data_IF_502337770270
#
_entry.id   IF_502337770270
#
_cell.length_a   1.000
_cell.length_b   1.000
_cell.length_c   1.000
_cell.angle_alpha   90.00
_cell.angle_beta   90.00
_cell.angle_gamma   90.00
#
_symmetry.space_group_name_H-M   'P 1'
#
loop_
_entity.id
_entity.type
_entity.pdbx_description
1 polymer ?
#
# COMPACT_ATOMS: atom_id res chain seq x y z
N UNK A 1 -9.38 19.11 30.33
CA UNK A 1 -10.26 18.19 30.29
C UNK A 1 -10.49 17.64 28.67
N UNK A 2 -10.03 16.50 28.45
CA UNK A 2 -9.99 15.68 27.02
C UNK A 2 -11.29 15.79 26.94
N UNK A 3 -11.55 16.19 25.39
CA UNK A 3 -13.12 15.93 24.98
C UNK A 3 -13.25 14.50 24.48
N UNK A 4 -14.30 13.94 25.18
CA UNK A 4 -14.54 12.55 25.07
C UNK A 4 -14.78 12.25 23.07
N UNK A 5 -14.09 11.34 22.25
CA UNK A 5 -14.94 11.61 21.13
C UNK A 5 -16.19 10.34 21.17
N UNK A 6 -17.04 11.15 20.60
CA UNK A 6 -18.33 10.88 20.32
C UNK A 6 -18.81 8.99 19.28
N UNK A 7 -19.62 8.68 19.33
CA UNK A 7 -19.72 7.50 18.70
C UNK A 7 -19.28 8.26 16.95
N UNK A 8 -20.19 9.03 16.71
CA UNK A 8 -19.94 9.89 15.22
C UNK A 8 -18.14 10.30 14.78
N UNK A 9 -17.93 10.39 15.86
CA UNK A 9 -16.51 11.15 15.41
C UNK A 9 -15.58 9.93 15.55
N UNK A 10 -15.68 9.21 16.47
CA UNK A 10 -14.96 7.40 15.58
C UNK A 10 -15.46 7.10 14.45
N UNK A 11 -16.28 7.27 14.28
CA UNK A 11 -16.74 6.61 12.75
C UNK A 11 -16.01 7.66 11.75
N UNK A 12 -16.42 8.74 11.74
CA UNK A 12 -15.67 9.64 10.76
C UNK A 12 -14.44 9.67 10.87
N UNK A 13 -13.29 9.53 12.26
CA UNK A 13 -12.03 9.14 11.91
C UNK A 13 -11.51 7.87 11.41
N UNK A 14 -12.11 6.59 11.69
CA UNK A 14 -12.38 5.47 10.82
C UNK A 14 -12.56 5.46 9.32
N UNK A 15 -13.43 6.28 9.34
CA UNK A 15 -13.70 6.46 7.60
C UNK A 15 -12.28 7.61 6.77
N UNK A 16 -12.11 8.41 7.65
CA UNK A 16 -10.78 8.85 7.18
C UNK A 16 -9.66 8.44 6.99
N UNK A 17 -9.31 7.76 8.24
CA UNK A 17 -8.29 7.05 7.67
C UNK A 17 -8.03 5.51 6.78
N UNK A 18 -9.82 4.82 6.42
CA UNK A 18 -9.55 4.11 5.40
C UNK A 18 -9.42 5.04 4.13
N UNK A 19 -10.21 6.39 3.58
CA UNK A 19 -9.80 6.91 2.67
C UNK A 19 -8.35 7.25 2.47
N UNK A 20 -7.23 7.20 3.26
CA UNK A 20 -6.04 7.53 3.12
C UNK A 20 -5.66 6.24 2.67
N UNK A 21 -6.09 5.14 3.27
CA UNK A 21 -5.65 4.11 2.85
C UNK A 21 -6.06 3.29 1.07
N UNK A 22 -7.06 4.04 0.72
CA UNK A 22 -7.39 3.75 -0.63
C UNK A 22 -6.52 4.70 -1.42
N UNK A 23 -6.16 5.89 -0.90
CA UNK A 23 -5.08 6.75 -1.87
C UNK A 23 -3.98 6.25 -1.88
N UNK A 24 -3.63 5.08 -0.96
CA UNK A 24 -2.36 4.13 -0.80
C UNK A 24 -2.60 2.84 -2.02
N UNK A 25 -3.22 2.77 -1.81
CA UNK A 25 -3.94 1.49 -3.15
C UNK A 25 -4.20 2.07 -4.52
N UNK A 26 -4.58 3.99 -4.69
CA UNK A 26 -4.76 4.28 -5.89
C UNK A 26 -2.86 4.87 -6.07
N UNK A 27 -1.70 5.04 -5.59
CA UNK A 27 -0.51 4.96 -5.76
C UNK A 27 -0.10 3.60 -6.02
N UNK A 28 -0.44 2.20 -5.67
CA UNK A 28 -0.22 1.25 -6.02
C UNK A 28 -0.54 0.86 -7.45
N UNK A 29 -1.71 1.35 -7.81
CA UNK A 29 -2.52 1.14 -8.65
C UNK A 29 -2.02 1.99 -10.51
N UNK A 30 -2.17 3.09 -10.01
CA UNK A 30 -2.07 4.12 -10.82
C UNK A 30 -0.91 4.89 -10.62
N UNK A 31 -0.54 4.93 -9.73
CA UNK A 31 0.91 5.98 -9.43
C UNK A 31 1.95 5.49 -10.04
N UNK A 32 3.20 6.24 -10.00
CA UNK A 32 4.43 5.89 -10.44
C UNK A 32 5.50 5.49 -10.01
N UNK A 33 6.18 4.68 -10.13
CA UNK A 33 6.81 3.38 -9.88
C UNK A 33 7.46 3.70 -8.38
N UNK A 34 8.19 4.88 -8.37
CA UNK A 34 8.51 5.29 -6.92
C UNK A 34 7.94 5.38 -5.91
N UNK A 35 6.61 5.70 -5.94
CA UNK A 35 5.10 5.74 -5.43
C UNK A 35 4.59 4.52 -4.64
N UNK A 36 4.56 3.40 -5.40
CA UNK A 36 3.96 1.91 -5.32
C UNK A 36 4.38 1.48 -4.36
N UNK A 37 5.93 1.38 -3.56
CA UNK A 37 5.94 1.01 -2.17
C UNK A 37 5.96 1.81 -1.17
N UNK A 38 5.27 3.20 -1.57
CA UNK A 38 4.57 3.88 -0.47
C UNK A 38 3.25 3.51 -0.20
N UNK A 39 2.92 3.48 -1.18
CA UNK A 39 1.40 3.21 -1.29
C UNK A 39 0.78 2.19 -0.64
N UNK A 40 1.78 1.16 -1.01
CA UNK A 40 1.48 -0.16 -0.20
C UNK A 40 1.88 -0.16 1.06
N UNK A 41 2.52 0.56 1.55
CA UNK A 41 2.98 1.14 3.35
C UNK A 41 1.88 2.25 3.71
N UNK A 42 1.79 2.24 3.16
CA UNK A 42 -0.10 3.69 3.80
C UNK A 42 -1.16 2.79 3.76
N UNK A 43 -1.13 1.51 2.52
CA UNK A 43 -2.31 0.41 2.59
C UNK A 43 -2.42 -0.15 4.29
N UNK A 44 -0.86 -0.41 4.35
CA UNK A 44 -0.93 -1.27 5.86
C UNK A 44 -0.63 -0.81 6.83
N UNK A 45 -0.70 1.02 7.07
CA UNK A 45 -0.76 1.41 7.91
C UNK A 45 -1.43 2.00 8.39
N UNK A 46 -2.39 2.37 7.02
CA UNK A 46 -3.94 3.48 7.82
C UNK A 46 -4.95 2.38 7.21
N UNK A 47 -5.20 1.03 6.82
CA UNK A 47 -5.96 -0.25 7.29
C UNK A 47 -5.72 -0.54 8.90
N UNK A 48 -4.46 -0.75 8.98
CA UNK A 48 -4.06 -0.65 10.72
C UNK A 48 -4.97 -0.05 11.76
N UNK A 49 -4.63 1.27 11.07
CA UNK A 49 -5.39 2.66 12.10
C UNK A 49 -6.69 2.50 11.71
N UNK A 50 -7.74 2.13 11.17
CA UNK A 50 -9.17 2.34 10.71
C UNK A 50 -9.89 1.51 11.88
N UNK A 51 -9.15 0.06 11.72
CA UNK A 51 -9.48 -0.96 12.92
C UNK A 51 -9.54 -0.27 14.06
N UNK A 52 -8.31 -0.13 14.41
CA UNK A 52 -7.60 0.95 16.10
C UNK A 52 -8.38 2.06 16.57
N UNK A 53 -8.91 2.55 15.13
CA UNK A 53 -9.55 3.55 15.73
C UNK A 53 -11.66 3.48 15.62
N UNK A 54 -11.89 1.91 15.58
CA UNK A 54 -13.13 1.39 15.23
C UNK A 54 -13.27 1.08 16.65
N UNK A 55 -11.38 0.04 17.35
CA UNK A 55 -12.17 -0.63 18.49
C UNK A 55 -12.09 0.32 20.02
N UNK A 56 -12.26 1.83 19.57
CA UNK A 56 -12.47 2.56 20.72
C UNK A 56 -14.10 2.48 20.79
N UNK A 57 -14.58 2.10 20.00
CA UNK A 57 -16.05 1.87 20.15
C UNK A 57 -16.63 1.07 21.18
N UNK A 58 -15.87 0.19 21.82
CA UNK A 58 -15.83 -0.66 23.00
C UNK A 58 -16.10 -0.02 24.07
N UNK A 59 -16.00 1.32 24.54
CA UNK A 59 -15.74 1.90 25.75
C UNK A 59 -17.20 2.71 25.48
N UNK A 60 -18.06 2.69 24.48
CA UNK A 60 -19.38 3.70 23.92
C UNK A 60 -20.26 2.72 23.74
N UNK A 61 -20.20 1.59 23.25
CA UNK A 61 -21.65 1.04 22.22
C UNK A 61 -21.02 -0.81 23.22
N UNK A 62 -22.50 -0.82 23.94
CA UNK A 62 -22.38 -2.26 24.88
C UNK A 62 -22.51 -3.24 24.15
N UNK A 63 -22.88 -2.85 23.05
CA UNK A 63 -22.69 -4.60 21.75
C UNK A 63 -21.14 -4.65 21.05
N UNK A 64 -20.71 -3.91 20.90
CA UNK A 64 -19.32 -3.42 20.56
C UNK A 64 -18.38 -4.83 20.43
N UNK A 65 -17.97 -5.08 21.62
CA UNK A 65 -17.66 -6.50 21.51
C UNK A 65 -18.17 -7.48 20.96
N UNK A 66 -19.56 -7.58 21.04
CA UNK A 66 -20.35 -8.95 20.58
C UNK A 66 -19.94 -9.26 19.46
N UNK A 67 -20.08 -7.78 18.30
CA UNK A 67 -20.49 -7.36 17.12
C UNK A 67 -18.71 -7.45 16.81
N UNK A 68 -17.83 -7.42 17.41
CA UNK A 68 -16.97 -7.13 17.04
C UNK A 68 -15.53 -8.37 17.06
N UNK A 69 -16.06 -9.52 17.67
CA UNK A 69 -15.80 -10.96 18.33
C UNK A 69 -15.50 -11.51 16.78
N UNK A 70 -16.61 -11.62 15.87
CA UNK A 70 -16.61 -12.27 14.16
C UNK A 70 -15.45 -11.60 13.84
N UNK A 71 -15.23 -10.40 13.36
CA UNK A 71 -14.08 -9.97 12.94
C UNK A 71 -12.81 -10.10 13.22
N UNK A 72 -12.78 -10.40 14.75
CA UNK A 72 -11.33 -10.18 15.41
C UNK A 72 -11.01 -11.79 15.15
N UNK A 73 -11.74 -12.67 15.02
CA UNK A 73 -11.87 -14.20 14.64
C UNK A 73 -11.37 -14.61 13.13
N UNK A 74 -11.92 -13.99 12.14
CA UNK A 74 -12.22 -13.71 10.89
C UNK A 74 -10.28 -13.30 10.33
N UNK A 75 -10.27 -11.62 10.78
CA UNK A 75 -8.79 -11.41 11.13
C UNK A 75 -7.94 -12.43 11.43
N UNK A 76 -8.35 -12.56 12.37
CA UNK A 76 -7.09 -13.66 13.69
C UNK A 76 -6.28 -15.03 12.74
N UNK A 77 -7.79 -15.97 11.89
CA UNK A 77 -7.39 -16.78 11.30
C UNK A 77 -6.81 -16.15 9.42
N UNK A 78 -7.57 -15.09 9.14
CA UNK A 78 -7.25 -14.92 7.58
C UNK A 78 -5.45 -14.67 7.51
N UNK A 79 -4.73 -15.40 6.58
CA UNK A 79 -3.44 -15.09 5.85
C UNK A 79 -3.41 -14.38 5.72
N UNK A 80 -3.99 -13.29 4.84
CA UNK A 80 -4.02 -11.87 4.03
C UNK A 80 -3.96 -11.06 5.08
N UNK A 81 -4.90 -11.28 6.25
CA UNK A 81 -4.95 -10.01 6.95
C UNK A 81 -3.45 -9.69 8.15
N UNK A 82 -3.11 -11.04 8.01
CA UNK A 82 -2.19 -11.31 9.22
C UNK A 82 -0.70 -10.77 8.60
N UNK A 83 -0.78 -10.91 6.95
CA UNK A 83 0.24 -10.63 6.39
C UNK A 83 0.20 -8.73 5.96
N UNK A 84 -1.05 -8.15 6.21
CA UNK A 84 -1.27 -6.81 6.45
C UNK A 84 -0.73 -6.06 7.80
N UNK A 85 -1.00 -7.24 8.69
CA UNK A 85 -0.51 -6.58 10.22
C UNK A 85 1.27 -6.92 10.07
N UNK A 86 1.88 -7.92 9.25
CA UNK A 86 3.27 -7.86 9.68
C UNK A 86 4.01 -7.02 8.54
N UNK A 87 3.65 -6.60 7.66
CA UNK A 87 3.48 -5.29 6.64
C UNK A 87 3.85 -4.36 7.15
N UNK A 88 2.76 -3.85 7.84
CA UNK A 88 2.52 -2.65 8.39
C UNK A 88 3.75 -2.44 9.95
N UNK A 89 4.06 -3.35 10.56
CA UNK A 89 5.16 -3.62 11.49
C UNK A 89 6.73 -3.68 10.66
N UNK A 90 6.78 -4.28 10.00
CA UNK A 90 7.99 -4.03 9.19
C UNK A 90 7.96 -3.03 8.57
N UNK A 91 7.04 -1.86 7.83
CA UNK A 91 6.93 -0.42 7.26
C UNK A 91 7.63 0.53 8.55
N UNK A 92 7.29 0.03 9.66
CA UNK A 92 7.63 1.19 10.92
C UNK A 92 8.45 0.97 11.36
N UNK A 93 9.56 -0.09 10.87
CA UNK A 93 11.23 -0.21 11.29
C UNK A 93 11.67 0.58 10.68
N UNK A 94 13.01 0.60 11.13
CA UNK A 94 14.09 1.57 10.01
C UNK A 94 14.78 0.60 8.75
N UNK A 95 14.60 -0.89 9.03
CA UNK A 95 14.98 -1.40 7.82
C UNK A 95 13.96 -1.38 6.70
N UNK A 96 12.74 -1.30 7.29
CA UNK A 96 11.85 -0.95 6.32
C UNK A 96 10.96 -2.47 5.37
N UNK A 97 10.43 -2.56 4.36
CA UNK A 97 10.06 -3.60 4.26
C UNK A 97 10.78 -3.70 2.68
N UNK A 98 11.23 -5.02 2.15
CA UNK A 98 12.04 -5.06 1.40
C UNK A 98 11.09 -5.64 0.04
N UNK A 99 10.70 -5.19 -0.82
CA UNK A 99 10.00 -5.29 -1.66
C UNK A 99 11.04 -6.00 -3.13
N UNK A 100 10.73 -7.26 -3.84
CA UNK A 100 10.63 -7.30 -4.88
C UNK A 100 10.43 -6.09 -6.07
N UNK A 101 10.72 -6.64 -7.46
CA UNK A 101 10.56 -5.93 -8.40
C UNK A 101 10.03 -6.25 -9.36
N UNK A 102 8.78 -5.81 -10.39
CA UNK A 102 8.71 -6.52 -11.24
C UNK A 102 8.82 -5.50 -12.55
N UNK A 103 9.05 -5.91 -13.79
CA UNK A 103 9.33 -4.56 -15.15
C UNK A 103 8.70 -5.83 -15.80
N UNK A 104 7.86 -5.27 -16.50
CA UNK A 104 7.09 -5.35 -17.79
C UNK A 104 7.36 -4.60 -19.24
N UNK A 105 8.14 -4.50 -20.06
CA UNK A 105 8.31 -4.35 -21.17
C UNK A 105 7.73 -4.40 -22.33
N UNK A 106 6.80 -3.61 -22.54
CA UNK A 106 6.28 -3.57 -23.85
C UNK A 106 6.44 -3.71 -24.97
N UNK A 107 7.32 -2.17 -25.29
CA UNK A 107 8.18 -2.01 -26.05
C UNK A 107 9.24 -1.23 -25.47
N UNK A 108 10.78 -1.22 -26.21
CA UNK A 108 11.74 -0.89 -25.26
C UNK A 108 12.66 -0.37 -27.05
N UNK A 109 13.15 1.11 -27.57
CA UNK A 109 13.75 1.42 -28.17
C UNK A 109 14.85 2.28 -27.85
N UNK A 110 16.37 1.77 -27.97
CA UNK A 110 17.38 3.18 -27.70
C UNK A 110 16.95 4.43 -28.17
N UNK A 111 15.85 4.78 -29.19
CA UNK A 111 15.55 6.17 -29.87
C UNK A 111 14.18 6.91 -28.78
N UNK A 112 14.23 6.45 -27.91
CA UNK A 112 13.39 6.26 -26.24
C UNK A 112 13.63 7.35 -25.52
N UNK A 113 15.16 7.02 -25.81
CA UNK A 113 16.07 7.71 -24.80
C UNK A 113 16.54 8.91 -25.19
N UNK A 114 16.33 9.37 -26.43
CA UNK A 114 16.74 10.43 -26.81
C UNK A 114 15.37 11.07 -26.93
N UNK A 115 14.19 11.08 -26.78
CA UNK A 115 12.92 11.59 -26.28
C UNK A 115 13.04 12.16 -24.98
N UNK A 116 13.62 11.82 -23.69
CA UNK A 116 13.99 12.25 -22.36
C UNK A 116 15.08 12.70 -22.51
N UNK A 117 15.30 13.91 -21.54
CA UNK A 117 16.36 14.77 -21.78
C UNK A 117 17.52 14.19 -20.91
N UNK A 118 18.66 13.96 -21.30
CA UNK A 118 19.94 13.15 -20.98
C UNK A 118 20.20 14.17 -20.28
N UNK A 119 20.51 14.07 -18.49
CA UNK A 119 21.19 14.89 -17.60
C UNK A 119 22.40 15.38 -18.21
N UNK A 120 23.69 16.65 -18.38
CA UNK A 120 24.37 16.81 -18.62
C UNK A 120 25.96 16.00 -17.74
N UNK A 121 25.45 15.26 -16.71
CA UNK A 121 26.27 14.47 -16.26
C UNK A 121 25.98 12.91 -15.89
N UNK A 122 25.15 12.61 -16.84
CA UNK A 122 24.56 11.45 -16.96
C UNK A 122 26.04 10.32 -18.10
N UNK A 123 26.02 8.83 -16.90
CA UNK A 123 27.09 8.00 -17.33
C UNK A 123 26.37 6.62 -17.88
N UNK A 124 25.21 6.30 -18.00
CA UNK A 124 24.37 5.59 -18.31
C UNK A 124 22.66 5.81 -18.11
N UNK A 125 21.85 4.98 -18.91
CA UNK A 125 20.44 4.30 -18.75
C UNK A 125 20.46 3.26 -17.70
N UNK A 126 20.17 3.14 -16.67
CA UNK A 126 19.29 2.23 -15.81
C UNK A 126 17.61 1.65 -16.34
N UNK A 127 17.54 0.34 -15.86
CA UNK A 127 16.24 -0.12 -16.59
C UNK A 127 16.45 -1.22 -15.55
N UNK A 128 15.79 -0.82 -13.89
CA UNK A 128 15.22 -1.52 -12.90
C UNK A 128 16.30 -1.68 -12.18
N UNK A 129 16.30 -0.68 -11.03
CA UNK A 129 16.92 -0.10 -9.78
C UNK A 129 16.69 -1.23 -8.67
N UNK A 130 17.23 -1.50 -7.58
CA UNK A 130 17.03 -3.02 -6.66
C UNK A 130 16.15 -2.02 -5.46
N UNK A 131 16.09 -0.43 -5.23
CA UNK A 131 15.23 -0.11 -4.40
C UNK A 131 14.02 0.79 -5.00
N UNK A 132 13.79 0.62 -6.22
CA UNK A 132 12.45 1.00 -6.73
C UNK A 132 11.98 0.70 -8.42
N UNK A 133 12.32 -0.50 -8.76
CA UNK A 133 12.41 -1.26 -9.62
C UNK A 133 12.49 -0.26 -11.00
N UNK A 134 12.93 1.13 -10.85
CA UNK A 134 12.10 2.31 -11.98
C UNK A 134 13.17 2.59 -13.02
N UNK A 135 13.18 3.71 -13.49
CA UNK A 135 14.07 3.59 -15.28
C UNK A 135 14.41 5.09 -15.13
N UNK A 136 15.85 5.16 -15.41
CA UNK A 136 16.36 6.92 -15.17
C UNK A 136 17.66 6.67 -15.96
N UNK A 137 17.84 7.89 -15.03
CA UNK A 137 19.38 8.15 -15.37
C UNK A 137 20.55 8.00 -14.92
N UNK A 138 21.49 7.09 -15.07
CA UNK A 138 22.48 7.22 -13.80
C UNK A 138 23.54 8.64 -13.89
N UNK A 139 23.37 9.56 -12.77
CA UNK A 139 23.76 10.74 -12.78
C UNK A 139 25.37 10.74 -11.87
N UNK A 140 26.49 11.27 -12.24
CA UNK A 140 27.11 11.53 -10.99
C UNK A 140 27.55 13.20 -10.77
N UNK A 141 27.28 12.73 -9.70
CA UNK A 141 27.12 13.95 -8.35
C UNK A 141 28.30 15.19 -8.52
N UNK A 142 29.05 16.37 -8.68
CA UNK A 142 30.11 17.35 -8.85
C UNK A 142 30.98 16.70 -7.68
N UNK A 143 30.44 15.97 -6.06
CA UNK A 143 31.16 15.26 -5.15
C UNK A 143 31.79 13.81 -5.93
N UNK A 144 31.49 13.49 -6.96
CA UNK A 144 31.70 12.30 -7.49
C UNK A 144 30.92 10.87 -6.90
N UNK A 145 30.00 11.14 -6.30
CA UNK A 145 28.53 9.96 -5.86
C UNK A 145 28.26 9.76 -7.03
N UNK A 146 27.35 8.71 -7.04
CA UNK A 146 26.09 8.35 -8.53
C UNK A 146 24.78 8.96 -7.95
N UNK A 147 24.01 8.78 -8.55
CA UNK A 147 22.85 9.02 -8.57
C UNK A 147 21.90 8.33 -9.22
N UNK A 148 20.29 7.94 -9.10
CA UNK A 148 19.75 7.94 -10.07
C UNK A 148 18.65 9.35 -10.69
N UNK A 149 18.35 9.73 -11.36
CA UNK A 149 17.44 10.69 -12.17
C UNK A 149 16.43 9.64 -12.97
N UNK A 150 15.23 9.24 -12.17
CA UNK A 150 14.01 8.56 -12.67
C UNK A 150 13.42 9.44 -13.54
N UNK A 151 13.01 8.79 -14.52
CA UNK A 151 11.87 9.05 -15.48
C UNK A 151 10.74 8.08 -15.42
N UNK A 152 9.64 8.90 -15.53
CA UNK A 152 8.58 7.91 -15.57
C UNK A 152 7.95 8.21 -16.81
N UNK A 153 8.35 6.78 -17.94
CA UNK A 153 7.83 6.28 -19.16
C UNK A 153 6.19 6.33 -19.27
N UNK A 154 5.83 6.90 -20.23
CA UNK A 154 3.89 6.10 -20.54
C UNK A 154 4.01 4.72 -20.06
N UNK A 155 2.92 4.42 -19.46
CA UNK A 155 2.91 2.74 -18.94
C UNK A 155 2.65 1.87 -19.51
N UNK A 156 2.24 2.67 -20.99
CA UNK A 156 1.98 1.50 -22.23
C UNK A 156 3.35 1.11 -23.03
N UNK A 157 4.42 1.90 -22.98
CA UNK A 157 5.70 1.17 -22.56
C UNK A 157 6.23 0.46 -21.67
N UNK A 158 6.32 1.11 -20.47
CA UNK A 158 6.72 0.16 -19.35
C UNK A 158 5.96 0.24 -18.28
N UNK A 159 5.48 -1.24 -17.64
CA UNK A 159 5.00 -1.05 -16.44
C UNK A 159 6.07 -1.35 -15.09
N UNK A 160 5.69 -1.11 -14.07
CA UNK A 160 6.34 -1.57 -13.01
C UNK A 160 5.72 -1.74 -11.63
N UNK A 161 5.91 -2.81 -11.21
CA UNK A 161 5.13 -3.10 -10.28
C UNK A 161 6.06 -3.61 -8.87
N UNK A 162 5.54 -3.16 -7.57
CA UNK A 162 6.01 -4.18 -6.26
C UNK A 162 5.56 -5.62 -6.43
N UNK A 163 6.78 -6.53 -5.99
CA UNK A 163 7.20 -8.01 -5.87
C UNK A 163 6.40 -7.48 -4.38
N UNK A 164 5.80 -8.56 -3.54
CA UNK A 164 5.39 -8.32 -2.27
C UNK A 164 6.01 -9.64 -1.90
N UNK A 165 6.70 -9.08 -0.61
CA UNK A 165 7.31 -10.68 -0.11
C UNK A 165 6.95 -12.19 0.96
N UNK A 166 6.99 -13.28 -0.07
CA UNK A 166 6.10 -14.04 0.75
C UNK A 166 4.43 -14.04 0.66
N UNK A 167 3.93 -13.90 -0.58
CA UNK A 167 2.75 -13.21 -0.28
C UNK A 167 1.68 -13.98 0.27
N UNK A 168 0.60 -14.45 0.67
CA UNK A 168 -0.22 -15.30 1.19
C UNK A 168 -1.10 -16.03 -0.30
N UNK A 169 -1.22 -17.08 0.29
CA UNK A 169 -2.03 -17.64 -1.06
C UNK A 169 -3.58 -18.11 -0.68
N UNK A 170 -3.62 -17.40 0.53
CA UNK A 170 -5.13 -17.57 0.68
C UNK A 170 -6.20 -15.98 1.19
N UNK A 171 -7.50 -16.10 1.06
CA UNK A 171 -8.12 -14.94 1.54
C UNK A 171 -9.59 -15.36 2.11
N UNK A 172 -10.14 -15.29 3.31
CA UNK A 172 -11.18 -15.97 3.67
C UNK A 172 -11.68 -17.09 3.54
N UNK A 173 -10.66 -18.30 2.99
CA UNK A 173 -10.59 -19.86 3.04
C UNK A 173 -10.68 -19.88 1.30
N UNK A 174 -10.49 -18.60 0.84
CA UNK A 174 -10.40 -19.02 -0.67
C UNK A 174 -8.67 -18.79 -1.40
N UNK A 175 -8.52 -19.34 -2.54
CA UNK A 175 -7.20 -19.05 -2.95
C UNK A 175 -7.55 -17.70 -3.39
N UNK A 176 -6.06 -17.30 -3.22
CA UNK A 176 -5.75 -16.45 -4.20
C UNK A 176 -5.05 -16.48 -5.35
N UNK A 177 -5.83 -16.22 -6.54
CA UNK A 177 -5.37 -16.33 -7.69
C UNK A 177 -4.62 -15.52 -8.86
N UNK A 178 -4.65 -13.95 -8.33
CA UNK A 178 -3.55 -13.42 -8.33
C UNK A 178 -2.90 -12.36 -7.15
N UNK A 179 -1.71 -12.59 -6.89
CA UNK A 179 -0.94 -12.42 -5.86
C UNK A 179 -0.26 -11.15 -6.23
N UNK A 180 -0.35 -10.32 -6.91
CA UNK A 180 -0.15 -9.01 -7.39
C UNK A 180 -0.29 -8.10 -6.28
N UNK A 181 0.91 -6.75 -5.91
CA UNK A 181 0.42 -6.33 -5.15
C UNK A 181 -1.00 -5.04 -4.93
N UNK A 182 -1.28 -4.62 -6.22
CA UNK A 182 -3.02 -4.30 -6.11
C UNK A 182 -4.23 -5.29 -5.61
N UNK A 183 -3.88 -6.42 -6.09
CA UNK A 183 -5.28 -7.00 -5.62
C UNK A 183 -4.95 -7.45 -4.58
N UNK A 184 -3.72 -7.86 -3.68
CA UNK A 184 -3.83 -7.92 -2.46
C UNK A 184 -4.05 -6.67 -1.36
N UNK A 185 -3.74 -5.67 -2.15
CA UNK A 185 -4.21 -4.07 -1.27
C UNK A 185 -5.67 -3.96 -1.33
N UNK A 186 -6.22 -4.20 -2.42
CA UNK A 186 -7.62 -4.05 -2.93
C UNK A 186 -8.63 -5.22 -1.85
N UNK A 187 -8.36 -6.31 -1.87
CA UNK A 187 -8.50 -7.40 -0.85
C UNK A 187 -9.12 -6.68 0.76
N UNK A 188 -7.61 -6.63 1.05
CA UNK A 188 -7.41 -6.17 2.20
C UNK A 188 -8.45 -4.90 2.12
N UNK A 189 -8.21 -4.06 1.63
CA UNK A 189 -9.37 -2.71 1.72
C UNK A 189 -10.87 -2.80 1.66
N UNK A 190 -11.58 -3.87 0.73
CA UNK A 190 -12.57 -4.37 0.91
C UNK A 190 -13.20 -4.29 1.75
N UNK A 191 -12.50 -5.67 2.85
CA UNK A 191 -12.47 -6.55 3.90
C UNK A 191 -12.76 -5.31 5.02
N UNK A 192 -11.84 -3.86 4.75
CA UNK A 192 -12.03 -2.66 6.14
C UNK A 192 -13.29 -1.87 5.62
N UNK A 193 -13.27 -2.08 4.82
CA UNK A 193 -14.82 -0.76 3.78
C UNK A 193 -15.70 -1.90 4.31
N UNK A 194 -16.27 -3.37 4.39
CA UNK A 194 -17.25 -3.90 4.74
C UNK A 194 -17.05 -3.86 6.11
N UNK A 195 -16.10 -3.83 7.23
CA UNK A 195 -16.31 -3.58 8.90
C UNK A 195 -16.83 -2.01 8.94
N UNK A 196 -16.35 -1.45 7.94
CA UNK A 196 -16.64 -0.02 8.89
C UNK A 196 -18.07 0.36 7.93
N UNK A 197 -18.59 -0.23 6.99
CA UNK A 197 -19.92 -0.50 6.81
C UNK A 197 -20.97 -0.92 7.62
N UNK A 198 -20.38 -2.51 8.25
CA UNK A 198 -21.34 -2.60 9.14
C UNK A 198 -21.49 -1.90 10.62
N UNK A 199 -20.48 -1.66 10.67
CA UNK A 199 -19.55 -0.36 12.00
C UNK A 199 -20.97 0.91 11.83
N UNK A 200 -21.17 1.23 11.29
CA UNK A 200 -21.72 2.60 10.39
C UNK A 200 -23.33 1.72 10.42
N UNK A 201 -23.57 1.21 10.52
CA UNK A 201 -25.48 0.44 9.64
C UNK A 201 -25.69 0.18 11.58
N UNK A 202 -24.39 -0.20 12.48
CA UNK A 202 -25.11 -0.91 13.59
C UNK A 202 -24.95 0.27 15.04
N UNK A 203 -24.15 1.39 14.48
CA UNK A 203 -23.98 2.16 15.79
C UNK A 203 -24.08 3.60 15.59
N UNK A 204 -24.04 4.33 13.79
CA UNK A 204 -24.05 5.64 13.49
C UNK A 204 -25.26 6.29 13.60
N UNK A 205 -25.77 5.79 14.80
CA UNK A 205 -27.20 6.43 15.05
C UNK A 205 -27.15 7.72 15.96
#
# INVERSE_FOLDING_TARGET
MSDELSTSDILGRAEEALHSAKMGLEDVRDGPPHKNSAGVKNVATYGRATTRILSRLSSRENEFDKWWSKFAEEMGNDPLMQYFWDLRNQALKQEGVDFGWELKINYFSTDMLSDNEKPENAQGFVIGDSQHGGLGWEVELPSGETTIHYIDPPSELVESSPVLPDPPQEHLGEDITDANAAEMCQMYIDYLENILYTAKAKFGE
#
